data_IF_242429071555
#
_entry.id   IF_242429071555
#
_cell.length_a   1.000
_cell.length_b   1.000
_cell.length_c   1.000
_cell.angle_alpha   90.00
_cell.angle_beta   90.00
_cell.angle_gamma   90.00
#
_symmetry.space_group_name_H-M   'P 1'
#
loop_
_entity.id
_entity.type
_entity.pdbx_description
1 polymer ?
#
# COMPACT_ATOMS: atom_id res chain seq x y z
N UNK A 1 17.34 -12.74 -16.61
CA UNK A 1 17.34 -11.61 -17.30
C UNK A 1 16.82 -12.18 -18.45
N UNK A 2 15.33 -12.53 -18.58
CA UNK A 2 14.85 -13.20 -19.96
C UNK A 2 14.59 -11.80 -21.22
N UNK A 3 15.12 -11.73 -22.26
CA UNK A 3 14.98 -10.82 -23.28
C UNK A 3 13.34 -10.56 -23.54
N UNK A 4 13.29 -9.36 -23.11
CA UNK A 4 11.94 -8.67 -23.54
C UNK A 4 11.71 -9.00 -25.08
N UNK A 5 10.34 -8.92 -25.48
CA UNK A 5 9.77 -8.86 -26.44
C UNK A 5 9.87 -8.23 -27.34
N UNK A 6 10.61 -8.25 -28.61
CA UNK A 6 10.69 -6.82 -29.77
C UNK A 6 9.41 -5.97 -30.16
N UNK A 7 8.64 -5.33 -28.74
CA UNK A 7 7.32 -4.47 -29.53
C UNK A 7 8.32 -3.46 -30.49
N UNK A 8 7.77 -3.53 -31.69
CA UNK A 8 8.31 -2.61 -33.04
C UNK A 8 8.19 -0.93 -32.12
N UNK A 9 9.55 -0.15 -32.19
CA UNK A 9 9.86 0.70 -31.87
C UNK A 9 8.86 1.92 -32.28
N UNK A 10 8.39 2.04 -33.41
CA UNK A 10 7.68 2.50 -33.56
C UNK A 10 6.02 2.48 -32.97
N UNK A 11 5.33 1.66 -32.34
CA UNK A 11 4.19 1.34 -31.76
C UNK A 11 4.08 2.02 -29.97
N UNK A 12 5.61 1.69 -29.66
CA UNK A 12 5.70 2.17 -28.34
C UNK A 12 6.39 4.10 -27.93
N UNK A 13 6.71 4.32 -29.25
CA UNK A 13 6.89 5.88 -29.63
C UNK A 13 5.33 6.57 -29.91
N UNK A 14 4.54 5.60 -30.15
CA UNK A 14 3.37 6.34 -30.59
C UNK A 14 2.36 6.23 -29.67
N UNK A 15 2.35 5.18 -28.84
CA UNK A 15 1.39 4.69 -26.75
C UNK A 15 2.14 6.09 -25.97
N UNK A 16 3.72 6.26 -26.06
CA UNK A 16 3.87 7.64 -25.43
C UNK A 16 3.43 8.86 -26.14
N UNK A 17 3.58 9.36 -26.81
CA UNK A 17 2.72 10.37 -27.27
C UNK A 17 1.68 10.45 -27.50
N UNK A 18 0.31 9.41 -27.15
CA UNK A 18 -1.05 9.20 -26.72
C UNK A 18 -0.94 9.75 -24.99
N UNK A 19 -0.36 8.89 -24.50
CA UNK A 19 -0.15 9.56 -22.77
C UNK A 19 0.24 10.58 -22.39
N UNK A 20 1.26 11.41 -23.08
CA UNK A 20 1.78 12.79 -23.07
C UNK A 20 0.60 13.33 -23.41
N UNK A 21 -0.13 13.40 -24.50
CA UNK A 21 -1.53 13.81 -24.85
C UNK A 21 -2.88 13.82 -23.46
N UNK A 22 -2.79 12.87 -23.04
CA UNK A 22 -3.47 12.18 -22.26
C UNK A 22 -3.41 12.84 -20.56
N UNK A 23 -1.98 12.93 -20.49
CA UNK A 23 -1.31 13.96 -19.23
C UNK A 23 -2.09 15.38 -19.16
N UNK A 24 -1.96 16.02 -20.22
CA UNK A 24 -2.34 17.63 -20.57
C UNK A 24 -3.59 17.69 -20.71
N UNK A 25 -4.39 16.37 -20.28
CA UNK A 25 -5.86 16.84 -19.98
C UNK A 25 -5.89 16.47 -18.50
N UNK A 26 -6.03 16.59 -17.33
CA UNK A 26 -6.37 16.46 -16.19
C UNK A 26 -7.97 15.55 -16.00
N UNK A 27 -8.46 15.27 -16.49
CA UNK A 27 -9.87 14.56 -16.87
C UNK A 27 -9.69 13.10 -16.67
N UNK A 28 -9.30 13.23 -18.40
CA UNK A 28 -8.97 11.71 -18.94
C UNK A 28 -7.91 11.07 -17.77
N UNK A 29 -6.81 11.88 -17.80
CA UNK A 29 -5.86 10.97 -16.49
C UNK A 29 -5.71 10.24 -15.58
N UNK A 30 -6.77 10.92 -15.12
CA UNK A 30 -7.27 10.56 -13.71
C UNK A 30 -8.48 10.04 -13.56
N UNK A 31 -9.08 9.11 -14.72
CA UNK A 31 -10.15 8.64 -14.46
C UNK A 31 -9.95 7.37 -14.56
N UNK A 32 -11.02 6.77 -14.64
CA UNK A 32 -11.20 5.12 -14.99
C UNK A 32 -11.24 5.02 -16.60
N UNK A 33 -11.50 5.58 -17.41
CA UNK A 33 -11.45 6.02 -18.90
C UNK A 33 -9.90 5.92 -19.48
N UNK A 34 -9.02 6.80 -18.31
CA UNK A 34 -7.22 6.77 -18.88
C UNK A 34 -6.72 5.67 -18.14
N UNK A 35 -7.12 5.34 -17.04
CA UNK A 35 -6.70 3.76 -17.06
C UNK A 35 -6.98 2.59 -18.05
N UNK A 36 -7.83 2.50 -18.17
CA UNK A 36 -8.64 1.89 -19.22
C UNK A 36 -7.65 2.10 -20.75
N UNK A 37 -7.20 3.19 -20.90
CA UNK A 37 -6.80 3.15 -22.04
C UNK A 37 -5.27 2.73 -22.17
N UNK A 38 -4.90 3.42 -20.79
CA UNK A 38 -3.41 3.15 -20.27
C UNK A 38 -3.32 1.32 -20.50
N UNK A 39 -3.81 1.00 -19.53
CA UNK A 39 -4.14 -0.99 -19.77
C UNK A 39 -3.88 -1.84 -20.84
N UNK A 40 -4.88 -0.96 -22.08
CA UNK A 40 -4.85 -1.43 -23.35
C UNK A 40 -3.48 -0.81 -24.10
N UNK A 41 -3.27 0.47 -24.38
CA UNK A 41 -2.10 1.06 -24.95
C UNK A 41 -0.82 0.04 -24.30
N UNK A 42 -0.61 0.38 -23.54
CA UNK A 42 0.75 -0.43 -22.86
C UNK A 42 1.05 -2.20 -22.60
N UNK A 43 -0.64 -2.97 -22.66
CA UNK A 43 -0.30 -3.96 -22.57
C UNK A 43 -0.62 -4.59 -21.55
N UNK A 44 -0.93 -3.88 -20.62
CA UNK A 44 -0.67 -4.24 -19.11
C UNK A 44 -1.26 -5.92 -18.98
N UNK A 45 -2.55 -6.18 -19.33
CA UNK A 45 -2.53 -7.61 -19.43
C UNK A 45 -1.96 -8.73 -20.41
N UNK A 46 -0.80 -8.44 -20.88
CA UNK A 46 -0.09 -9.38 -22.18
C UNK A 46 0.72 -10.43 -21.16
N UNK A 47 1.04 -9.80 -19.86
CA UNK A 47 1.99 -10.56 -18.94
C UNK A 47 1.14 -10.91 -17.98
N UNK A 48 1.32 -12.31 -17.35
CA UNK A 48 0.49 -12.79 -16.13
C UNK A 48 1.28 -12.03 -15.28
N UNK A 49 1.05 -11.36 -13.96
CA UNK A 49 1.77 -11.25 -12.73
C UNK A 49 2.67 -12.28 -12.31
N UNK A 50 4.01 -11.76 -11.73
CA UNK A 50 4.70 -13.11 -10.92
C UNK A 50 3.89 -13.24 -9.97
N UNK A 51 4.24 -14.74 -9.88
CA UNK A 51 3.74 -15.18 -8.44
C UNK A 51 4.44 -15.21 -7.21
N UNK A 52 3.93 -14.88 -6.11
CA UNK A 52 4.55 -14.11 -4.95
C UNK A 52 4.39 -15.53 -3.27
N UNK A 53 4.91 -16.55 -4.05
CA UNK A 53 5.44 -17.76 -3.33
C UNK A 53 6.02 -17.38 -2.25
N UNK A 54 6.17 -17.97 -1.05
CA UNK A 54 7.35 -17.35 0.19
C UNK A 54 7.41 -15.81 0.12
N UNK A 55 6.94 -15.11 -0.34
CA UNK A 55 6.93 -13.67 0.04
C UNK A 55 6.09 -13.63 0.91
N UNK A 56 6.55 -12.96 2.17
CA UNK A 56 6.00 -11.99 3.50
C UNK A 56 5.69 -10.30 2.99
N UNK A 57 4.16 -10.39 2.94
CA UNK A 57 3.89 -9.35 2.75
C UNK A 57 3.01 -8.41 3.59
N UNK A 58 3.59 -7.43 4.79
CA UNK A 58 2.85 -6.83 5.31
C UNK A 58 2.04 -5.32 4.38
N UNK A 59 0.34 -6.05 5.00
CA UNK A 59 -0.25 -4.61 4.22
C UNK A 59 -0.91 -3.81 5.21
N UNK A 60 -1.08 -2.43 5.49
CA UNK A 60 -2.09 -2.23 6.18
C UNK A 60 -3.44 -1.57 5.66
N UNK A 61 -3.87 -1.42 6.62
CA UNK A 61 -5.81 -0.84 6.03
C UNK A 61 -6.61 -1.90 4.97
N UNK A 62 -6.72 -2.77 5.16
CA UNK A 62 -6.99 -3.93 4.39
C UNK A 62 -8.48 -4.43 4.28
N UNK A 63 -9.08 -4.05 5.24
CA UNK A 63 -10.56 -4.46 5.40
C UNK A 63 -11.51 -3.83 4.77
N UNK A 64 -11.10 -2.61 4.02
CA UNK A 64 -11.98 -1.91 2.97
C UNK A 64 -11.12 -1.40 1.77
N UNK A 65 -11.58 -1.24 0.50
CA UNK A 65 -11.61 -0.38 -0.64
C UNK A 65 -10.47 -1.25 -1.38
N UNK A 66 -9.40 0.19 -1.83
CA UNK A 66 -8.05 -0.46 -2.54
C UNK A 66 -7.40 -1.67 -1.42
N UNK A 67 -7.14 -1.66 -0.56
CA UNK A 67 -6.45 -2.39 0.53
C UNK A 67 -7.05 -3.52 0.60
N UNK A 68 -8.51 -4.44 0.06
CA UNK A 68 -8.92 -5.03 0.91
C UNK A 68 -8.93 -6.16 -0.78
N UNK A 69 -9.15 -4.99 -1.48
CA UNK A 69 -8.58 -5.68 -2.97
C UNK A 69 -6.95 -6.14 -3.33
N UNK A 70 -6.27 -4.92 -2.64
CA UNK A 70 -5.03 -5.85 -3.09
C UNK A 70 -4.45 -7.22 -2.14
N UNK A 71 -5.16 -7.08 -0.93
CA UNK A 71 -5.38 -8.50 -0.13
C UNK A 71 -5.21 -9.07 -1.00
N UNK A 72 -6.69 -9.76 -1.80
CA UNK A 72 -7.34 -10.65 -2.75
C UNK A 72 -6.11 -11.18 -3.28
N UNK A 73 -5.56 -10.14 -4.40
CA UNK A 73 -5.02 -10.41 -5.43
C UNK A 73 -3.90 -10.58 -5.41
N UNK A 74 -2.68 -10.24 -4.20
CA UNK A 74 -1.91 -10.61 -3.25
C UNK A 74 -2.12 -12.20 -2.88
N UNK A 75 -2.77 -12.88 -2.26
CA UNK A 75 -3.32 -13.71 -1.83
C UNK A 75 -3.35 -15.08 -2.66
N UNK A 76 -3.97 -14.55 -4.08
CA UNK A 76 -4.14 -15.27 -5.57
C UNK A 76 -3.00 -15.24 -5.82
N UNK A 77 -2.28 -14.30 -6.07
CA UNK A 77 -0.91 -14.84 -6.55
C UNK A 77 0.12 -15.02 -5.79
N UNK A 78 -0.31 -15.82 -4.28
CA UNK A 78 0.19 -16.98 -3.33
C UNK A 78 1.60 -16.05 -2.07
N UNK A 79 0.83 -14.86 -1.86
CA UNK A 79 1.82 -14.45 -0.96
C UNK A 79 1.62 -14.75 0.46
N UNK A 80 2.56 -14.54 1.25
CA UNK A 80 2.29 -14.68 2.73
C UNK A 80 1.99 -13.39 3.32
N UNK A 81 0.46 -13.34 3.98
CA UNK A 81 0.07 -11.71 4.27
C UNK A 81 0.45 -11.93 5.66
N UNK A 82 0.72 -10.87 6.08
CA UNK A 82 0.41 -9.97 7.33
C UNK A 82 -0.26 -8.87 7.31
N UNK A 83 -1.45 -8.74 8.03
CA UNK A 83 -2.68 -8.04 7.47
C UNK A 83 -3.41 -7.23 8.21
N UNK A 84 -2.87 -5.85 8.95
CA UNK A 84 -3.26 -5.07 10.12
C UNK A 84 -4.34 -4.17 9.29
N UNK A 85 -5.32 -4.11 10.17
CA UNK A 85 -6.80 -3.28 10.34
C UNK A 85 -6.97 -2.85 11.96
N UNK A 86 -7.49 -1.61 11.64
CA UNK A 86 -7.70 -0.88 13.50
C UNK A 86 -8.95 -1.70 13.83
N UNK A 87 -10.30 -2.16 13.15
CA UNK A 87 -11.46 -2.99 13.67
C UNK A 87 -11.03 -4.58 13.69
N UNK A 88 -11.40 -4.87 15.37
CA UNK A 88 -11.25 -6.09 15.40
C UNK A 88 -12.04 -7.18 14.72
N UNK A 89 -13.42 -6.75 14.83
CA UNK A 89 -14.53 -7.39 14.03
C UNK A 89 -13.99 -7.33 12.45
N UNK A 90 -14.15 -6.26 11.55
CA UNK A 90 -13.44 -6.19 10.48
C UNK A 90 -12.32 -6.86 9.88
N UNK A 91 -11.30 -6.67 10.82
CA UNK A 91 -10.28 -7.78 10.42
C UNK A 91 -10.53 -9.10 10.51
N UNK A 92 -10.84 -9.91 11.67
CA UNK A 92 -11.57 -10.98 11.54
C UNK A 92 -11.94 -11.28 10.31
N UNK A 93 -13.24 -10.76 10.03
CA UNK A 93 -14.25 -11.06 8.81
C UNK A 93 -13.51 -10.94 7.38
N UNK A 94 -12.86 -10.13 7.02
CA UNK A 94 -12.10 -9.88 6.08
C UNK A 94 -10.90 -10.79 6.03
N UNK A 95 -10.51 -11.08 6.96
CA UNK A 95 -9.35 -11.64 6.97
C UNK A 95 -9.83 -13.31 6.77
N UNK A 96 -11.17 -13.80 7.61
CA UNK A 96 -11.51 -15.01 7.22
C UNK A 96 -11.76 -15.26 5.41
N UNK A 97 -12.75 -14.38 5.00
CA UNK A 97 -12.97 -14.53 3.45
C UNK A 97 -11.65 -14.48 2.68
N UNK A 98 -10.47 -13.81 2.59
CA UNK A 98 -8.99 -14.42 1.82
C UNK A 98 -8.62 -15.21 2.39
N UNK A 99 -8.75 -15.82 3.55
CA UNK A 99 -8.70 -17.24 3.85
C UNK A 99 -9.54 -18.67 3.40
N UNK A 100 -10.74 -18.18 3.29
CA UNK A 100 -11.76 -19.08 2.50
C UNK A 100 -11.10 -19.61 0.94
N UNK A 101 -10.44 -17.81 0.64
CA UNK A 101 -9.92 -17.74 -0.98
C UNK A 101 -8.56 -18.80 -0.81
N UNK A 102 -8.01 -19.40 0.25
CA UNK A 102 -6.66 -20.44 -0.17
C UNK A 102 -5.62 -19.38 0.26
N UNK A 103 -5.58 -18.37 0.97
CA UNK A 103 -4.57 -17.52 1.06
C UNK A 103 -4.10 -17.95 2.61
N UNK A 104 -2.69 -17.55 2.39
CA UNK A 104 -1.81 -17.58 3.97
C UNK A 104 -1.94 -16.18 4.79
N UNK A 105 -2.92 -15.86 5.88
CA UNK A 105 -3.40 -14.88 6.49
C UNK A 105 -2.89 -14.86 7.92
N UNK A 106 -2.07 -13.89 7.94
CA UNK A 106 -1.58 -14.17 9.60
C UNK A 106 -2.66 -12.63 9.55
N UNK A 107 -3.03 -12.44 11.20
CA UNK A 107 -3.63 -10.50 11.05
C UNK A 107 -3.21 -10.20 12.75
N UNK A 108 -2.98 -9.32 12.34
CA UNK A 108 -2.89 -8.01 13.55
C UNK A 108 -3.94 -6.75 13.61
N UNK A 109 -3.90 -6.42 14.97
CA UNK A 109 -5.03 -5.24 15.31
C UNK A 109 -4.19 -4.12 15.62
N UNK A 110 -4.40 -2.87 15.18
CA UNK A 110 -3.37 -2.19 15.60
C UNK A 110 -3.96 -0.45 15.36
N UNK A 111 -4.15 0.30 15.96
CA UNK A 111 -4.72 1.80 15.41
C UNK A 111 -3.23 2.82 15.09
N UNK A 112 -2.25 3.01 14.10
CA UNK A 112 -1.48 3.28 13.76
C UNK A 112 -1.02 5.21 14.18
N UNK A 113 -2.59 5.76 14.55
CA UNK A 113 -2.04 6.67 15.37
C UNK A 113 -1.72 6.87 16.94
N UNK A 114 -1.47 5.58 17.05
CA UNK A 114 -1.17 5.17 18.82
C UNK A 114 0.34 4.68 18.64
N UNK A 115 1.57 5.41 18.76
CA UNK A 115 2.57 5.27 18.38
C UNK A 115 3.06 3.67 19.52
N UNK A 116 2.49 3.63 20.31
CA UNK A 116 2.44 2.28 21.60
C UNK A 116 1.98 0.81 20.64
N UNK A 117 1.31 1.02 20.16
CA UNK A 117 -0.07 0.37 19.27
C UNK A 117 1.18 -0.03 18.31
N UNK A 118 1.92 0.44 17.74
CA UNK A 118 2.87 0.53 16.67
C UNK A 118 3.94 0.02 16.90
N UNK A 119 4.43 0.23 18.26
CA UNK A 119 5.69 -0.42 18.72
C UNK A 119 5.52 -2.26 18.88
N UNK A 120 4.21 -2.13 19.43
CA UNK A 120 3.03 -3.45 19.65
C UNK A 120 3.44 -4.60 18.54
N UNK A 121 2.73 -3.27 17.91
CA UNK A 121 2.57 -4.74 16.33
C UNK A 121 3.81 -4.90 15.32
N UNK A 122 5.30 -4.23 15.67
CA UNK A 122 6.09 -4.50 15.16
C UNK A 122 6.75 -5.17 15.25
N UNK A 123 6.69 -5.41 17.34
CA UNK A 123 7.08 -7.11 17.65
C UNK A 123 6.42 -7.71 17.32
N UNK A 124 4.88 -8.24 16.75
CA UNK A 124 4.00 -9.04 16.66
C UNK A 124 4.72 -9.17 15.29
N UNK A 125 4.70 -8.37 14.41
CA UNK A 125 5.23 -8.95 13.12
C UNK A 125 6.70 -9.36 12.70
N UNK A 126 7.43 -9.06 13.73
CA UNK A 126 9.13 -9.48 14.00
C UNK A 126 9.05 -11.16 14.74
N UNK A 127 7.86 -11.67 15.20
CA UNK A 127 7.27 -12.39 16.26
C UNK A 127 7.43 -13.43 14.71
N UNK A 128 6.47 -13.53 14.32
CA UNK A 128 5.64 -14.27 13.32
C UNK A 128 6.11 -14.07 11.97
N UNK A 129 7.43 -13.83 11.51
CA UNK A 129 8.22 -13.41 10.60
C UNK A 129 9.80 -13.41 10.52
N UNK A 130 10.39 -14.19 9.81
CA UNK A 130 11.59 -14.19 9.97
C UNK A 130 12.18 -12.75 9.02
N UNK A 131 11.21 -12.73 7.98
CA UNK A 131 12.15 -11.21 6.90
C UNK A 131 10.34 -10.84 6.27
N UNK A 132 10.39 -9.48 5.87
CA UNK A 132 9.38 -8.90 5.14
C UNK A 132 9.69 -8.82 4.26
N UNK A 133 9.14 -8.94 3.00
CA UNK A 133 9.64 -9.14 1.41
C UNK A 133 8.97 -7.53 1.00
N UNK A 134 7.79 -7.62 1.39
CA UNK A 134 7.37 -5.86 1.07
C UNK A 134 6.48 -5.19 2.23
N UNK A 135 6.42 -4.15 2.57
CA UNK A 135 5.99 -3.21 3.63
C UNK A 135 4.86 -2.49 2.93
N UNK A 136 3.51 -2.63 2.94
CA UNK A 136 2.69 -1.25 2.02
C UNK A 136 1.96 -0.48 3.27
N UNK A 137 2.27 0.69 3.01
CA UNK A 137 1.59 1.33 4.31
C UNK A 137 0.21 1.86 3.57
N UNK A 138 -0.86 1.07 3.07
CA UNK A 138 -2.25 1.87 2.84
C UNK A 138 -3.16 2.14 3.32
N UNK A 139 -3.12 1.87 4.75
CA UNK A 139 -4.10 2.62 5.89
C UNK A 139 -4.02 4.15 5.60
N UNK A 140 -5.42 4.38 5.55
CA UNK A 140 -5.33 5.98 5.49
C UNK A 140 -6.95 5.94 5.58
N UNK A 141 -6.70 7.59 6.53
CA UNK A 141 -8.18 8.00 6.80
C UNK A 141 -7.80 9.89 6.53
N UNK A 142 -9.13 10.58 5.97
CA UNK A 142 -9.64 12.07 6.21
C UNK A 142 -10.26 11.66 7.32
N UNK A 143 -9.99 12.36 8.50
CA UNK A 143 -10.89 12.67 9.75
C UNK A 143 -11.87 13.96 9.42
N UNK A 144 -12.96 14.31 10.05
CA UNK A 144 -13.54 15.27 9.72
C UNK A 144 -13.74 16.36 11.02
N UNK A 145 -13.12 15.76 12.45
CA UNK A 145 -12.54 16.57 13.77
C UNK A 145 -11.38 16.44 13.37
N UNK A 146 -10.75 17.42 13.65
CA UNK A 146 -9.29 17.53 14.31
C UNK A 146 -9.66 16.84 15.89
N UNK A 147 -8.41 15.79 15.96
CA UNK A 147 -8.38 15.15 16.96
C UNK A 147 -6.87 14.80 17.02
N UNK A 148 -6.68 14.70 18.44
CA UNK A 148 -5.14 14.23 18.61
C UNK A 148 -5.22 12.93 19.44
N UNK A 149 -4.00 12.05 19.14
CA UNK A 149 -3.63 10.67 19.17
C UNK A 149 -2.99 10.50 20.64
N UNK A 150 -3.38 9.22 21.64
CA UNK A 150 -2.87 9.25 23.12
C UNK A 150 -1.23 10.16 23.08
N UNK A 151 -0.45 10.32 21.94
CA UNK A 151 0.63 11.25 22.33
C UNK A 151 0.23 12.35 21.93
N UNK A 152 -0.94 12.72 22.03
CA UNK A 152 -0.72 14.59 21.85
C UNK A 152 -0.42 14.82 20.57
N UNK A 153 -0.36 14.01 19.31
CA UNK A 153 -0.32 14.16 18.32
C UNK A 153 -1.67 14.10 17.13
N UNK A 154 -1.40 15.34 15.83
CA UNK A 154 -2.84 15.46 15.35
C UNK A 154 -3.20 14.12 14.80
N UNK A 155 -4.10 13.24 14.87
CA UNK A 155 -4.54 11.71 14.43
C UNK A 155 -4.40 11.78 12.97
N UNK A 156 -4.33 12.17 12.04
CA UNK A 156 -3.91 12.39 10.87
C UNK A 156 -2.35 11.91 10.54
N UNK A 157 -1.56 13.37 11.07
CA UNK A 157 -0.47 12.87 11.15
C UNK A 157 0.61 11.86 11.75
N UNK A 158 -0.47 11.71 12.98
CA UNK A 158 0.09 10.39 13.62
C UNK A 158 -0.24 9.18 12.56
N UNK A 159 -1.02 8.89 12.14
CA UNK A 159 -1.60 7.64 11.82
C UNK A 159 -1.16 7.77 10.28
N UNK A 160 -0.69 8.85 9.22
CA UNK A 160 -0.02 8.67 8.22
C UNK A 160 1.30 8.85 7.59
N UNK A 161 1.71 9.79 8.84
CA UNK A 161 3.48 10.00 8.88
C UNK A 161 4.21 8.97 9.72
N UNK A 162 3.57 9.12 10.88
CA UNK A 162 4.46 8.83 12.16
C UNK A 162 4.69 7.63 12.06
N UNK A 163 2.90 6.86 12.17
CA UNK A 163 2.85 5.49 12.24
C UNK A 163 3.80 4.76 11.42
N UNK A 164 3.62 5.04 10.17
CA UNK A 164 4.42 4.00 9.00
C UNK A 164 5.92 4.38 9.18
N UNK A 165 6.51 5.84 9.35
CA UNK A 165 7.47 5.84 9.90
C UNK A 165 7.99 5.00 10.78
N UNK A 166 7.59 5.16 11.82
CA UNK A 166 7.92 4.12 12.96
C UNK A 166 7.99 2.94 12.55
N UNK A 167 6.90 1.95 12.45
CA UNK A 167 6.74 0.77 11.74
C UNK A 167 7.87 0.56 11.14
N UNK A 168 8.38 1.85 9.78
CA UNK A 168 9.38 1.08 8.81
C UNK A 168 10.86 0.90 9.35
N UNK A 169 10.81 1.97 10.37
CA UNK A 169 12.06 1.82 10.87
C UNK A 169 12.07 0.70 11.97
N UNK A 170 11.02 -0.06 12.54
CA UNK A 170 11.17 -1.26 13.53
C UNK A 170 11.38 -2.31 12.75
N UNK A 171 10.86 -2.14 11.49
CA UNK A 171 10.73 -3.70 11.14
C UNK A 171 12.01 -3.64 10.00
N UNK A 172 12.87 -2.58 9.88
CA UNK A 172 13.87 -2.24 9.00
C UNK A 172 14.84 -3.62 9.00
N UNK A 173 15.29 -4.30 10.03
CA UNK A 173 16.13 -5.58 9.69
C UNK A 173 15.23 -6.70 8.98
N UNK A 174 13.91 -6.88 9.36
CA UNK A 174 13.28 -7.91 8.48
C UNK A 174 13.28 -7.27 7.18
N UNK A 175 13.51 -6.38 6.73
CA UNK A 175 13.14 -6.23 4.98
C UNK A 175 14.66 -5.85 5.20
N UNK A 176 15.81 -6.12 5.61
CA UNK A 176 16.48 -5.89 5.54
C UNK A 176 17.10 -7.38 4.92
N UNK A 177 16.50 -8.21 5.84
CA UNK A 177 16.75 -9.81 5.88
C UNK A 177 16.03 -10.64 4.11
N UNK A 178 15.23 -9.60 3.57
CA UNK A 178 14.59 -10.27 2.70
C UNK A 178 15.96 -10.13 1.23
N UNK A 179 17.11 -9.88 2.01
CA UNK A 179 18.67 -9.98 0.73
C UNK A 179 18.49 -9.09 0.23
N UNK A 180 18.24 -7.33 0.18
CA UNK A 180 17.83 -6.64 -0.66
C UNK A 180 17.00 -6.65 -1.67
N UNK A 181 16.01 -7.48 -1.60
CA UNK A 181 14.64 -7.55 -2.25
C UNK A 181 13.17 -6.46 -1.64
N UNK A 182 14.05 -6.36 -0.15
CA UNK A 182 12.78 -5.34 0.21
C UNK A 182 12.41 -4.29 0.63
N UNK A 183 11.19 -4.29 -0.35
CA UNK A 183 10.48 -2.96 -0.21
C UNK A 183 9.31 -2.46 1.30
N UNK A 184 9.05 -1.42 0.71
CA UNK A 184 8.49 -0.11 1.36
C UNK A 184 7.62 0.52 -0.07
N UNK A 185 6.28 0.54 0.56
CA UNK A 185 5.43 1.47 -0.41
C UNK A 185 4.67 1.99 -0.21
N UNK A 186 4.46 2.74 -0.12
CA UNK A 186 3.47 4.25 0.65
C UNK A 186 2.45 4.64 -0.46
N UNK A 187 1.02 4.02 0.08
CA UNK A 187 0.02 4.81 -0.69
C UNK A 187 -0.27 6.13 -0.76
N UNK A 188 0.10 7.16 -1.96
CA UNK A 188 -0.21 8.55 -1.45
C UNK A 188 -2.02 8.73 -2.64
N UNK A 189 -2.05 10.19 -2.53
CA UNK A 189 -3.20 10.55 -3.76
C UNK A 189 -2.87 11.48 -4.40
N UNK A 190 -3.85 11.55 -5.32
CA UNK A 190 -4.03 12.88 -6.51
C UNK A 190 -4.11 13.96 -5.93
N UNK A 191 -4.71 13.99 -4.72
CA UNK A 191 -5.08 15.45 -4.04
C UNK A 191 -3.58 16.02 -3.16
N UNK A 192 -2.58 15.56 -3.50
CA UNK A 192 -1.52 16.20 -2.92
C UNK A 192 -1.09 17.46 -4.11
N UNK A 193 -1.37 17.37 -5.35
CA UNK A 193 -1.07 18.03 -6.30
C UNK A 193 -1.60 19.33 -5.90
N UNK A 194 -3.24 18.87 -5.67
CA UNK A 194 -4.12 20.50 -5.35
C UNK A 194 -3.16 21.44 -4.30
N UNK A 195 -2.51 20.69 -3.19
CA UNK A 195 -2.22 21.80 -2.36
C UNK A 195 -0.63 21.54 -2.14
N UNK A 196 -0.46 22.87 -1.16
CA UNK A 196 1.25 22.84 -0.77
C UNK A 196 1.23 22.58 0.07
N UNK A 197 2.55 21.97 0.44
CA UNK A 197 3.21 21.46 1.82
C UNK A 197 3.06 22.56 2.75
N UNK A 198 2.90 22.57 3.93
CA UNK A 198 3.11 23.67 4.86
C UNK A 198 4.05 23.04 6.06
N UNK A 199 4.91 23.17 6.17
CA UNK A 199 5.80 22.31 7.17
C UNK A 199 6.03 22.82 8.04
N UNK A 200 5.15 24.45 8.55
CA UNK A 200 5.31 25.25 9.76
C UNK A 200 4.40 24.62 10.08
N UNK A 201 2.75 24.39 9.26
CA UNK A 201 1.74 24.11 10.35
C UNK A 201 1.22 22.56 10.32
N UNK A 202 1.86 21.68 9.96
CA UNK A 202 1.76 20.38 9.82
C UNK A 202 0.36 19.34 10.49
N UNK A 203 0.29 20.54 11.52
CA UNK A 203 -1.17 19.58 12.38
C UNK A 203 -2.38 20.34 11.99
N UNK A 204 -2.38 21.69 11.18
CA UNK A 204 -3.45 22.47 10.77
C UNK A 204 -4.06 22.65 12.01
N UNK A 205 -3.89 23.00 13.21
CA UNK A 205 -4.77 23.24 14.31
C UNK A 205 -5.73 23.73 14.36
N UNK A 206 -6.82 23.45 15.38
CA UNK A 206 -8.06 24.10 15.66
C UNK A 206 -8.07 25.77 15.20
#
# INVERSE_FOLDING_TARGET
MAPRPSSKPTAVALAGLLDEVMELTVAPSWSRVGFLARRRLFRWDDEPLPRLDDRVVVLTGFTSGIGRAAARELAELGADLHLVGRSPDKVRDTAAAIRGDGGRVTTSVADLSDLDDVRRLADEIDAAHDRVDVLVHNAGALTRKWTTSPQGIETTVAAQVLGPFLLTTLLLPRLEAAGGSGRVLTMSSGGMYAERLDVENLEMGP
#
